data_IF_268561835599
#
_entry.id   IF_268561835599
#
_cell.length_a   1.000
_cell.length_b   1.000
_cell.length_c   1.000
_cell.angle_alpha   90.00
_cell.angle_beta   90.00
_cell.angle_gamma   90.00
#
_symmetry.space_group_name_H-M   'P 1'
#
loop_
_entity.id
_entity.type
_entity.pdbx_description
1 polymer ?
#
# COMPACT_ATOMS: atom_id res chain seq x y z
N UNK A 1 -40.71 74.24 8.07
CA UNK A 1 -40.19 73.27 9.00
C UNK A 1 -40.04 71.54 7.81
N UNK A 2 -38.88 71.28 7.17
CA UNK A 2 -38.44 70.62 6.28
C UNK A 2 -37.93 69.27 6.88
N UNK A 3 -39.11 68.05 6.10
CA UNK A 3 -38.97 67.12 6.94
C UNK A 3 -37.97 66.11 6.27
N UNK A 4 -36.95 66.05 6.90
CA UNK A 4 -35.32 65.00 6.35
C UNK A 4 -36.08 63.82 5.96
N UNK A 5 -36.22 63.47 4.46
CA UNK A 5 -36.94 61.74 4.56
C UNK A 5 -35.80 60.69 5.03
N UNK A 6 -35.78 59.80 5.68
CA UNK A 6 -34.48 58.61 6.22
C UNK A 6 -34.87 57.86 4.91
N UNK A 7 -33.76 57.92 4.16
CA UNK A 7 -33.44 57.06 3.14
C UNK A 7 -33.07 55.50 3.84
N UNK A 8 -33.93 55.16 3.83
CA UNK A 8 -33.38 53.54 4.48
C UNK A 8 -32.13 53.19 2.86
N UNK A 9 -31.63 52.30 2.90
CA UNK A 9 -30.55 52.15 2.33
C UNK A 9 -30.98 50.55 2.05
N UNK A 10 -31.71 50.21 1.08
CA UNK A 10 -31.88 49.10 0.38
C UNK A 10 -30.84 48.37 -0.10
N UNK A 11 -30.73 46.90 -0.14
CA UNK A 11 -29.56 46.32 -1.35
C UNK A 11 -29.90 46.56 -2.37
N UNK A 12 -29.31 46.94 -3.17
CA UNK A 12 -29.04 46.82 -4.87
C UNK A 12 -28.94 45.59 -5.51
N UNK A 13 -29.86 45.84 -6.31
CA UNK A 13 -29.89 44.74 -7.30
C UNK A 13 -28.01 43.71 -7.54
N UNK A 14 -27.56 44.62 -7.84
CA UNK A 14 -25.93 44.83 -7.86
C UNK A 14 -25.11 44.31 -6.72
N UNK A 15 -25.54 44.90 -5.54
CA UNK A 15 -24.73 43.96 -4.10
C UNK A 15 -25.67 42.60 -3.92
N UNK A 16 -26.79 42.04 -4.59
CA UNK A 16 -27.36 41.08 -4.48
C UNK A 16 -26.69 40.00 -5.57
N UNK A 17 -26.45 40.40 -6.55
CA UNK A 17 -25.33 39.70 -8.02
C UNK A 17 -24.02 39.50 -6.93
N UNK A 18 -23.33 40.30 -6.38
CA UNK A 18 -21.72 39.99 -6.02
C UNK A 18 -21.96 38.42 -4.98
N UNK A 19 -22.70 39.16 -3.71
CA UNK A 19 -23.43 38.07 -3.00
C UNK A 19 -23.72 36.48 -3.18
N UNK A 20 -24.70 36.62 -4.49
CA UNK A 20 -24.81 35.40 -5.43
C UNK A 20 -23.60 34.49 -5.52
N UNK A 21 -22.34 35.32 -6.36
CA UNK A 21 -21.44 34.96 -6.85
C UNK A 21 -20.36 34.46 -5.85
N UNK A 22 -20.04 34.68 -4.67
CA UNK A 22 -19.74 34.44 -3.63
C UNK A 22 -20.12 32.95 -3.19
N UNK A 23 -21.51 33.13 -3.24
CA UNK A 23 -22.32 31.37 -2.84
C UNK A 23 -21.79 30.59 -3.47
N UNK A 24 -21.98 30.97 -4.85
CA UNK A 24 -21.70 29.94 -6.28
C UNK A 24 -20.24 29.62 -5.82
N UNK A 25 -19.46 30.57 -5.57
CA UNK A 25 -17.90 30.39 -5.46
C UNK A 25 -17.44 29.56 -4.28
N UNK A 26 -18.49 29.72 -3.44
CA UNK A 26 -18.41 28.92 -1.96
C UNK A 26 -18.34 27.41 -2.38
N UNK A 27 -19.64 27.14 -2.97
CA UNK A 27 -20.07 26.31 -2.83
C UNK A 27 -19.01 24.65 -4.19
N UNK A 28 -18.55 25.68 -4.90
CA UNK A 28 -17.93 24.99 -5.82
C UNK A 28 -16.36 24.64 -5.07
N UNK A 29 -16.01 25.89 -4.30
CA UNK A 29 -14.68 25.34 -3.56
C UNK A 29 -14.84 23.98 -2.73
N UNK A 30 -16.04 24.25 -1.66
CA UNK A 30 -16.12 23.32 -0.53
C UNK A 30 -16.43 21.64 -1.58
N UNK A 31 -16.75 21.59 -2.35
CA UNK A 31 -16.96 20.13 -3.33
C UNK A 31 -15.44 19.57 -4.03
N UNK A 32 -14.72 20.72 -4.20
CA UNK A 32 -13.01 20.88 -4.78
C UNK A 32 -12.17 20.42 -3.56
N UNK A 33 -12.57 20.75 -2.78
CA UNK A 33 -11.82 20.54 -0.98
C UNK A 33 -11.69 18.88 -0.71
N UNK A 34 -13.60 18.92 -0.61
CA UNK A 34 -13.49 17.42 -0.40
C UNK A 34 -12.99 16.26 -0.91
N UNK A 35 -12.77 16.42 -2.50
CA UNK A 35 -12.56 15.56 -3.56
C UNK A 35 -10.99 16.03 -3.40
N UNK A 36 -10.49 16.93 -3.57
CA UNK A 36 -8.97 17.20 -3.53
C UNK A 36 -8.88 16.39 -1.89
N UNK A 37 -9.26 16.20 -0.98
CA UNK A 37 -8.94 15.51 0.52
C UNK A 37 -8.92 14.18 0.01
N UNK A 38 -9.61 13.26 -0.62
CA UNK A 38 -10.34 12.14 -0.82
C UNK A 38 -8.94 11.32 -1.91
N UNK A 39 -8.69 12.08 -2.52
CA UNK A 39 -7.30 12.08 -3.97
C UNK A 39 -6.21 12.01 -3.54
N UNK A 40 -5.61 13.07 -1.96
CA UNK A 40 -4.50 12.80 -1.45
C UNK A 40 -3.90 11.42 -0.28
N UNK A 41 -5.85 11.36 -0.35
CA UNK A 41 -5.45 10.34 0.28
C UNK A 41 -5.08 8.62 -0.41
N UNK A 42 -6.06 8.74 -1.23
CA UNK A 42 -5.83 7.83 -2.22
C UNK A 42 -4.31 7.89 -2.52
N UNK A 43 -4.02 8.78 -3.00
CA UNK A 43 -2.46 9.18 -3.67
C UNK A 43 -1.54 8.53 -2.58
N UNK A 44 -1.73 8.42 -1.60
CA UNK A 44 -1.17 8.21 0.14
C UNK A 44 -0.88 7.06 -0.05
N UNK A 45 -2.08 6.15 0.09
CA UNK A 45 -2.09 5.15 0.01
C UNK A 45 -1.41 3.93 -0.67
N UNK A 46 -1.80 4.30 -2.33
CA UNK A 46 -1.32 4.01 -3.49
C UNK A 46 0.28 3.79 -3.34
N UNK A 47 1.00 5.55 -2.96
CA UNK A 47 2.16 5.30 -2.72
C UNK A 47 3.36 4.32 -1.47
N UNK A 48 2.23 4.04 -0.63
CA UNK A 48 3.07 3.12 0.86
C UNK A 48 2.86 1.35 -0.10
N UNK A 49 1.66 1.58 -0.46
CA UNK A 49 1.36 0.26 -1.26
C UNK A 49 2.28 -0.19 -2.53
N UNK A 50 2.54 0.65 -3.10
CA UNK A 50 4.05 0.86 -4.41
C UNK A 50 5.32 0.59 -3.02
N UNK A 51 5.64 1.35 -2.23
CA UNK A 51 6.96 1.39 -1.53
C UNK A 51 6.88 -0.33 -0.33
N UNK A 52 5.80 -0.94 0.14
CA UNK A 52 5.61 -2.29 0.25
C UNK A 52 6.06 -3.35 -0.88
N UNK A 53 5.69 -2.94 -2.13
CA UNK A 53 5.72 -4.02 -3.44
C UNK A 53 7.06 -3.86 -3.49
N UNK A 54 7.46 -2.63 -3.86
CA UNK A 54 9.37 -2.43 -3.76
C UNK A 54 9.99 -3.24 -2.69
N UNK A 55 9.41 -3.47 -1.65
CA UNK A 55 10.31 -4.13 -0.78
C UNK A 55 10.58 -5.16 -0.71
N UNK A 56 9.67 -5.93 -1.00
CA UNK A 56 8.88 -7.49 -1.52
C UNK A 56 9.47 -7.39 -2.83
N UNK A 57 9.46 -7.21 -3.85
CA UNK A 57 10.14 -7.25 -4.98
C UNK A 57 12.19 -7.27 -4.21
N UNK A 58 12.18 -6.56 -4.05
CA UNK A 58 13.86 -6.01 -2.90
C UNK A 58 14.10 -7.41 -2.41
N UNK A 59 13.18 -7.74 -1.52
CA UNK A 59 13.66 -8.99 -0.63
C UNK A 59 13.84 -10.29 -1.59
N UNK A 60 12.76 -10.28 -2.67
CA UNK A 60 12.54 -11.16 -3.25
C UNK A 60 13.71 -11.45 -4.20
N UNK A 61 14.26 -10.62 -4.71
CA UNK A 61 15.43 -10.30 -5.49
C UNK A 61 16.92 -10.44 -4.65
N UNK A 62 17.16 -10.80 -3.73
CA UNK A 62 17.73 -10.86 -2.68
C UNK A 62 17.95 -12.59 -2.45
N UNK A 63 16.54 -12.70 -2.09
CA UNK A 63 16.56 -14.09 -2.22
C UNK A 63 16.91 -14.89 -3.94
N UNK A 64 16.39 -14.50 -5.21
CA UNK A 64 16.57 -15.09 -5.82
C UNK A 64 18.35 -14.83 -6.14
N UNK A 65 18.86 -14.18 -5.95
CA UNK A 65 20.32 -13.47 -5.90
C UNK A 65 21.05 -14.94 -5.29
N UNK A 66 20.65 -14.91 -4.36
CA UNK A 66 21.09 -16.19 -3.23
C UNK A 66 20.90 -17.62 -4.17
N UNK A 67 19.71 -17.60 -4.71
CA UNK A 67 19.44 -19.06 -4.97
C UNK A 67 20.05 -19.23 -6.58
N UNK A 68 20.45 -18.30 -7.05
CA UNK A 68 21.51 -18.74 -8.29
C UNK A 68 23.01 -18.95 -7.85
N UNK A 69 23.27 -18.81 -7.06
CA UNK A 69 24.68 -19.17 -6.30
C UNK A 69 24.79 -20.50 -6.39
N UNK A 70 26.09 -21.15 -7.07
CA UNK A 70 26.07 -22.54 -7.62
C UNK A 70 25.77 -23.76 -6.56
N UNK A 71 25.74 -23.07 -4.97
CA UNK A 71 25.69 -24.19 -4.27
C UNK A 71 24.83 -24.13 -3.55
N UNK A 72 23.20 -23.40 -3.88
CA UNK A 72 22.29 -23.40 -3.95
C UNK A 72 21.34 -24.42 -4.86
N UNK A 73 22.04 -24.29 -5.90
CA UNK A 73 21.38 -25.36 -7.25
C UNK A 73 22.12 -26.58 -7.04
N UNK A 74 22.97 -27.27 -6.18
CA UNK A 74 23.98 -28.01 -5.89
C UNK A 74 22.80 -28.48 -5.00
N UNK A 75 22.71 -27.86 -3.71
CA UNK A 75 21.92 -28.31 -2.36
C UNK A 75 20.57 -28.97 -2.99
N UNK A 76 19.88 -27.93 -3.76
CA UNK A 76 18.16 -28.08 -4.36
C UNK A 76 18.04 -29.64 -5.27
N UNK A 77 19.30 -29.60 -6.19
CA UNK A 77 19.92 -30.90 -6.91
C UNK A 77 20.26 -31.99 -6.24
N UNK A 78 20.66 -31.77 -4.62
CA UNK A 78 21.21 -33.16 -3.79
C UNK A 78 20.12 -33.43 -3.13
N UNK A 79 19.05 -32.54 -2.42
CA UNK A 79 17.77 -33.01 -1.41
C UNK A 79 17.31 -33.50 -2.73
N UNK A 80 16.63 -33.44 -3.98
CA UNK A 80 15.81 -34.22 -4.94
C UNK A 80 16.55 -35.06 -5.54
N UNK A 81 17.99 -35.33 -5.61
CA UNK A 81 18.22 -36.98 -5.73
C UNK A 81 19.06 -38.08 -4.83
N UNK A 82 17.89 -37.34 -3.19
CA UNK A 82 19.04 -37.67 -2.29
C UNK A 82 20.38 -38.26 -2.17
N UNK A 83 20.74 -37.25 -2.74
CA UNK A 83 22.62 -37.64 -3.35
C UNK A 83 23.56 -36.52 -1.46
N UNK A 84 24.03 -37.13 -1.00
CA UNK A 84 25.18 -36.16 -0.23
C UNK A 84 26.72 -35.80 -0.61
N UNK A 85 27.35 -35.22 0.17
CA UNK A 85 28.66 -35.03 -0.41
C UNK A 85 29.59 -36.00 -0.36
N UNK A 86 30.93 -35.95 -0.72
CA UNK A 86 31.48 -37.25 -0.55
C UNK A 86 32.02 -37.63 0.54
N UNK A 87 32.02 -36.46 1.60
CA UNK A 87 32.22 -36.29 3.10
C UNK A 87 31.21 -35.80 4.46
N UNK A 88 30.21 -36.20 3.61
CA UNK A 88 29.42 -35.74 4.66
C UNK A 88 28.10 -37.21 5.18
N UNK A 89 28.12 -37.75 5.96
CA UNK A 89 27.08 -38.72 6.39
C UNK A 89 25.56 -38.37 7.28
N UNK A 90 24.95 -39.04 6.45
CA UNK A 90 23.94 -38.58 6.84
C UNK A 90 22.88 -39.63 8.23
N UNK A 91 23.18 -38.23 9.27
CA UNK A 91 22.97 -38.64 10.65
C UNK A 91 21.42 -39.22 10.76
N UNK A 92 21.17 -40.17 10.77
CA UNK A 92 19.56 -40.51 11.27
C UNK A 92 19.80 -41.09 12.99
N UNK A 93 19.39 -39.93 13.33
CA UNK A 93 18.53 -40.28 14.89
C UNK A 93 17.94 -41.74 14.96
N UNK A 94 18.49 -42.83 15.37
CA UNK A 94 17.62 -43.92 15.97
C UNK A 94 16.56 -43.54 17.18
N UNK A 95 15.65 -42.51 17.12
CA UNK A 95 14.64 -42.35 18.08
C UNK A 95 13.78 -43.29 17.38
N UNK A 96 13.44 -43.17 16.23
CA UNK A 96 12.36 -43.39 15.72
C UNK A 96 11.97 -45.06 15.18
N UNK A 97 12.97 -45.91 15.50
CA UNK A 97 13.14 -47.25 15.32
C UNK A 97 12.00 -48.45 15.08
N UNK A 98 10.86 -47.85 16.10
CA UNK A 98 9.72 -48.68 16.72
C UNK A 98 8.57 -48.84 16.06
N UNK A 99 8.37 -47.94 15.28
CA UNK A 99 6.69 -47.69 14.30
C UNK A 99 6.64 -48.38 13.59
N UNK A 100 7.42 -49.10 12.82
CA UNK A 100 7.87 -49.67 11.66
C UNK A 100 7.79 -50.94 11.65
N UNK A 101 7.58 -51.69 13.17
CA UNK A 101 7.47 -53.58 13.52
C UNK A 101 5.96 -53.93 13.58
N UNK A 102 5.13 -52.97 13.45
CA UNK A 102 3.61 -53.52 14.01
C UNK A 102 2.43 -53.93 12.60
N UNK A 103 3.39 -54.56 11.80
CA UNK A 103 1.87 -54.85 10.61
C UNK A 103 3.03 -55.67 9.32
N UNK A 104 2.85 -57.15 10.39
CA UNK A 104 3.44 -57.91 9.98
C UNK A 104 1.64 -59.24 9.32
#
# INVERSE_FOLDING_TARGET
MIMKKNKKGGITAFKLGIISLFLIVSIHFYNQIATYNKLVKEDKAKQEEIAELKDEISNVKVLLSKSKTQEFIELIARDELGMIKPKEIKVVDKVDTDIFKENK
#
